data_IF_788019470324
#
_entry.id   IF_788019470324
#
_cell.length_a   1.000
_cell.length_b   1.000
_cell.length_c   1.000
_cell.angle_alpha   90.00
_cell.angle_beta   90.00
_cell.angle_gamma   90.00
#
_symmetry.space_group_name_H-M   'P 1'
#
loop_
_entity.id
_entity.type
_entity.pdbx_description
1 polymer ?
#
# COMPACT_ATOMS: atom_id res chain seq x y z
N UNK A 1 2.11 13.14 -2.33
CA UNK A 1 1.76 11.95 -2.34
C UNK A 1 1.55 11.69 -1.10
N UNK A 2 2.79 11.38 0.17
CA UNK A 2 2.75 11.44 1.37
C UNK A 2 2.76 12.08 2.26
N UNK A 3 2.82 13.70 1.67
CA UNK A 3 2.88 14.91 2.73
C UNK A 3 1.21 15.05 3.13
N UNK A 4 0.13 14.53 2.15
CA UNK A 4 -1.36 14.77 2.40
C UNK A 4 -2.15 13.13 2.84
N UNK A 5 -1.09 12.60 2.78
CA UNK A 5 -1.59 10.93 3.13
C UNK A 5 -1.60 10.86 4.95
N UNK A 6 -3.43 10.41 5.08
CA UNK A 6 -3.44 10.12 6.88
C UNK A 6 -2.45 9.39 7.51
N UNK A 7 -2.07 8.08 6.32
CA UNK A 7 -1.21 6.96 7.39
C UNK A 7 0.56 7.41 7.34
N UNK A 8 0.91 7.90 6.01
CA UNK A 8 2.43 8.16 5.90
C UNK A 8 2.60 9.88 6.01
N UNK A 9 1.65 10.73 6.39
CA UNK A 9 2.01 12.53 6.07
C UNK A 9 2.93 12.46 7.22
N UNK A 10 2.95 12.04 8.87
CA UNK A 10 3.65 12.37 9.78
C UNK A 10 4.97 11.63 9.76
N UNK A 11 4.86 10.05 9.08
CA UNK A 11 6.37 9.40 8.87
C UNK A 11 6.55 9.80 7.62
N UNK A 12 6.60 10.49 6.59
CA UNK A 12 6.85 11.14 5.76
C UNK A 12 7.98 12.49 5.85
N UNK A 13 6.97 13.22 6.73
CA UNK A 13 7.80 14.82 7.37
C UNK A 13 9.48 14.30 8.21
N UNK A 14 8.95 12.79 9.30
CA UNK A 14 10.03 12.13 10.04
C UNK A 14 10.92 12.06 9.24
N UNK A 15 10.78 11.35 8.40
CA UNK A 15 11.58 10.40 7.00
C UNK A 15 12.75 11.42 5.91
N UNK A 16 11.87 12.64 6.25
CA UNK A 16 12.89 13.84 5.87
C UNK A 16 14.01 14.21 6.28
N UNK A 17 14.23 13.57 7.65
CA UNK A 17 15.72 14.29 8.30
C UNK A 17 16.58 12.89 8.40
N UNK A 18 16.04 11.65 8.81
CA UNK A 18 16.49 10.54 9.18
C UNK A 18 15.42 9.48 9.30
N UNK A 19 15.79 8.00 8.85
CA UNK A 19 15.12 7.05 9.10
C UNK A 19 14.11 7.54 10.54
N UNK A 20 13.20 6.89 10.49
CA UNK A 20 11.91 6.94 11.96
C UNK A 20 11.07 5.80 11.61
N UNK A 21 11.07 5.05 12.94
CA UNK A 21 10.40 3.84 12.84
C UNK A 21 10.36 2.61 11.91
N UNK A 22 11.19 2.24 11.43
CA UNK A 22 11.37 1.47 10.41
C UNK A 22 11.77 1.89 8.93
N UNK A 23 10.98 3.55 9.03
CA UNK A 23 10.73 4.30 7.92
C UNK A 23 11.96 4.91 7.31
N UNK A 24 12.21 5.18 6.29
CA UNK A 24 13.20 5.63 5.30
C UNK A 24 12.98 6.34 4.03
N UNK A 25 13.60 7.17 3.33
CA UNK A 25 13.45 7.47 2.27
C UNK A 25 14.48 7.00 1.16
N UNK A 26 14.02 6.29 0.06
CA UNK A 26 14.97 6.23 -1.28
C UNK A 26 14.43 6.29 -2.36
N UNK A 27 15.58 7.26 -3.28
CA UNK A 27 14.98 7.43 -4.44
C UNK A 27 13.77 8.05 -4.92
N UNK A 28 13.32 9.30 -3.78
CA UNK A 28 11.98 9.98 -3.35
C UNK A 28 10.85 9.39 -3.09
N UNK A 29 10.99 8.20 -2.54
CA UNK A 29 9.77 7.18 -1.89
C UNK A 29 9.89 6.60 -0.69
N UNK A 30 9.11 6.49 0.36
CA UNK A 30 9.22 5.79 1.23
C UNK A 30 8.91 4.64 1.49
N UNK A 31 10.16 3.75 2.59
CA UNK A 31 10.31 2.47 2.67
C UNK A 31 9.82 1.94 3.70
N UNK A 32 9.91 0.79 3.69
CA UNK A 32 9.73 0.13 5.23
C UNK A 32 10.06 -1.34 5.11
N UNK A 33 11.17 -1.59 6.07
CA UNK A 33 11.84 -2.93 5.96
C UNK A 33 12.12 -3.59 4.58
N UNK A 34 12.66 -2.53 3.29
CA UNK A 34 12.78 -2.70 1.97
C UNK A 34 11.50 -2.57 1.28
N UNK A 35 9.79 -2.69 1.87
CA UNK A 35 8.92 -2.48 1.02
C UNK A 35 8.60 -1.12 0.49
N UNK A 36 8.27 -1.12 -0.48
CA UNK A 36 7.61 0.27 -0.79
C UNK A 36 6.22 0.64 -0.15
N UNK A 37 6.24 1.94 0.11
CA UNK A 37 5.01 2.15 1.33
C UNK A 37 3.77 3.41 -0.09
N UNK A 38 3.00 2.24 -0.10
CA UNK A 38 1.82 2.72 -0.55
C UNK A 38 1.05 3.59 -0.06
N UNK A 39 0.79 5.50 -1.04
CA UNK A 39 0.36 6.13 -0.05
C UNK A 39 -1.50 6.06 -0.90
N UNK A 40 -2.75 6.24 -0.22
CA UNK A 40 -3.89 5.66 -0.01
C UNK A 40 -4.21 6.25 -1.79
N UNK A 41 -3.72 7.72 -2.22
CA UNK A 41 -4.34 7.86 -3.28
C UNK A 41 -3.83 7.03 -4.76
N UNK A 42 -2.50 6.43 -4.38
CA UNK A 42 -1.95 5.70 -5.69
C UNK A 42 -2.59 4.73 -5.86
N UNK A 43 -3.15 3.61 -5.26
CA UNK A 43 -3.30 2.17 -4.60
C UNK A 43 -4.96 2.87 -5.35
N UNK A 44 -5.87 3.88 -4.97
CA UNK A 44 -7.55 4.19 -5.66
C UNK A 44 -7.09 4.06 -7.30
N UNK A 45 -6.28 4.43 -7.76
CA UNK A 45 -6.27 4.62 -9.28
C UNK A 45 -6.16 3.00 -9.66
N UNK A 46 -5.04 2.49 -9.11
CA UNK A 46 -4.83 1.36 -9.68
C UNK A 46 -5.74 0.04 -9.70
N UNK A 47 -5.96 -0.08 -7.79
CA UNK A 47 -7.27 -0.36 -8.45
C UNK A 47 -8.82 -0.52 -8.63
N UNK A 48 -8.84 0.89 -8.80
CA UNK A 48 -10.36 1.25 -9.90
C UNK A 48 -9.94 0.91 -11.39
N UNK A 49 -8.50 0.79 -11.95
CA UNK A 49 -8.46 0.40 -12.94
C UNK A 49 -8.38 -0.83 -13.46
N UNK A 50 -7.89 -1.45 -12.52
CA UNK A 50 -7.95 -3.23 -12.70
C UNK A 50 -9.29 -3.68 -12.40
N UNK A 51 -10.73 -2.81 -11.42
CA UNK A 51 -11.57 -2.96 -11.05
C UNK A 51 -12.40 -2.82 -12.93
N UNK A 52 -12.18 -1.64 -13.45
CA UNK A 52 -12.79 -1.78 -14.61
C UNK A 52 -12.27 -1.93 -16.10
N UNK A 53 -11.08 -2.82 -16.31
CA UNK A 53 -10.67 -3.27 -17.18
C UNK A 53 -10.78 -4.70 -17.72
N UNK A 54 -11.46 -5.09 -16.76
CA UNK A 54 -12.41 -6.25 -17.12
C UNK A 54 -11.90 -7.83 -16.34
N UNK A 55 -11.81 -8.69 -15.60
CA UNK A 55 -12.61 -9.80 -16.13
C UNK A 55 -12.27 -11.08 -15.63
N UNK A 56 -11.14 -10.79 -14.83
CA UNK A 56 -10.56 -12.49 -14.48
C UNK A 56 -9.87 -12.36 -12.94
N UNK A 57 -10.50 -12.09 -12.14
CA UNK A 57 -10.34 -12.53 -10.52
C UNK A 57 -11.65 -13.48 -10.20
N UNK A 58 -11.36 -14.26 -10.24
CA UNK A 58 -12.34 -15.59 -9.85
C UNK A 58 -11.31 -15.73 -8.36
N UNK A 59 -11.97 -15.66 -7.13
CA UNK A 59 -11.37 -15.36 -5.56
C UNK A 59 -9.27 -16.08 -5.82
N UNK A 60 -9.38 -16.89 -6.24
CA UNK A 60 -7.89 -17.40 -6.15
C UNK A 60 -6.77 -16.24 -6.95
N UNK A 61 -7.02 -15.44 -7.93
CA UNK A 61 -6.61 -14.26 -8.28
C UNK A 61 -6.17 -13.10 -7.23
N UNK A 62 -7.14 -12.91 -6.91
CA UNK A 62 -7.28 -11.75 -5.77
C UNK A 62 -6.02 -12.26 -4.55
N UNK A 63 -6.24 -13.04 -4.51
CA UNK A 63 -5.40 -13.69 -3.39
C UNK A 63 -3.60 -13.75 -3.68
N UNK A 64 -3.39 -14.59 -4.77
CA UNK A 64 -2.41 -14.16 -5.40
C UNK A 64 -1.89 -12.81 -5.60
N UNK A 65 -2.57 -12.23 -6.43
CA UNK A 65 -1.49 -10.37 -6.54
C UNK A 65 -2.17 -9.97 -5.14
N UNK A 66 -2.58 -10.13 -4.62
CA UNK A 66 -2.77 -9.62 -3.31
C UNK A 66 -1.30 -9.96 -2.09
N UNK A 67 -1.09 -11.18 -2.16
CA UNK A 67 0.34 -11.97 -1.53
C UNK A 67 1.48 -11.42 -2.55
N UNK A 68 1.68 -11.09 -3.58
CA UNK A 68 2.50 -10.48 -4.51
C UNK A 68 3.04 -8.75 -4.11
N UNK A 69 1.71 -8.22 -4.00
CA UNK A 69 1.80 -7.08 -3.16
C UNK A 69 1.80 -6.85 -2.06
N UNK A 70 1.92 -7.40 -1.23
CA UNK A 70 2.57 -7.59 0.14
C UNK A 70 3.81 -8.08 0.26
N UNK A 71 4.21 -8.86 -0.82
CA UNK A 71 5.45 -9.08 -0.46
C UNK A 71 7.03 -8.04 -0.94
N UNK A 72 6.09 -7.12 -1.57
CA UNK A 72 6.58 -5.91 -2.23
C UNK A 72 6.62 -4.81 -1.72
N UNK A 73 5.16 -4.60 -1.22
CA UNK A 73 4.89 -3.15 -1.15
C UNK A 73 4.11 -3.31 0.76
N UNK A 74 4.10 -2.43 1.45
CA UNK A 74 3.85 -2.42 2.72
C UNK A 74 2.50 -0.93 2.92
N UNK A 75 1.36 -1.43 3.25
CA UNK A 75 0.21 -0.39 3.70
C UNK A 75 -0.19 -1.03 5.21
N UNK A 76 -0.68 -0.26 5.86
CA UNK A 76 -0.70 -0.17 7.10
C UNK A 76 -2.39 -1.12 7.31
N UNK A 77 -3.37 -1.04 5.81
CA UNK A 77 -4.92 -0.75 6.25
C UNK A 77 -5.79 -1.79 5.24
N UNK A 78 -4.55 -2.56 4.24
CA UNK A 78 -4.48 -3.76 3.91
C UNK A 78 -5.35 -5.07 4.22
N UNK A 79 -4.98 -4.94 5.52
CA UNK A 79 -6.00 -6.39 6.30
C UNK A 79 -6.93 -5.76 6.94
N UNK A 80 -7.73 -4.59 7.01
CA UNK A 80 -9.16 -4.06 7.37
C UNK A 80 -10.16 -4.02 6.14
N UNK A 81 -9.97 -4.94 4.84
CA UNK A 81 -10.58 -4.10 4.15
C UNK A 81 -11.27 -5.54 3.28
N UNK A 82 -10.52 -6.93 3.46
CA UNK A 82 -11.07 -8.01 3.61
C UNK A 82 -12.80 -7.77 4.46
N UNK A 83 -13.47 -7.55 3.60
CA UNK A 83 -14.86 -8.16 4.78
C UNK A 83 -14.62 -9.66 5.48
N UNK A 84 -14.38 -9.79 6.92
CA UNK A 84 -14.70 -11.02 7.57
C UNK A 84 -15.64 -11.21 7.11
N UNK A 85 -16.51 -12.28 6.13
CA UNK A 85 -17.72 -12.77 5.94
C UNK A 85 -17.57 -13.32 7.13
N UNK A 86 -18.86 -12.57 7.14
CA UNK A 86 -19.64 -13.09 8.84
C UNK A 86 -19.96 -15.00 8.53
N UNK A 87 -19.79 -15.21 9.42
CA UNK A 87 -20.17 -17.13 9.80
C UNK A 87 -21.63 -16.74 10.11
#
# INVERSE_FOLDING_TARGET
MYEKDLDFASIYSNCQQKAFNGFYMGEGYLYKEGKLCISQRSMRKLLIKESHEGGLMSHFGVDKTLSLLKEKFFWPHIVKRCPKELS
#
